data_IF_362926117991
#
_entry.id   IF_362926117991
#
_cell.length_a   1.000
_cell.length_b   1.000
_cell.length_c   1.000
_cell.angle_alpha   90.00
_cell.angle_beta   90.00
_cell.angle_gamma   90.00
#
_symmetry.space_group_name_H-M   'P 1'
#
loop_
_entity.id
_entity.type
_entity.pdbx_description
1 polymer ?
#
# COMPACT_ATOMS: atom_id res chain seq x y z
N UNK A 1 -14.15 -32.74 -0.71
CA UNK A 1 -13.16 -31.84 -0.53
C UNK A 1 -12.74 -30.33 0.21
N UNK A 2 -13.38 -30.27 1.43
CA UNK A 2 -14.20 -29.18 2.17
C UNK A 2 -13.37 -28.14 2.50
N UNK A 3 -11.55 -28.73 2.51
CA UNK A 3 -11.12 -27.76 3.05
C UNK A 3 -10.55 -26.26 2.15
N UNK A 4 -10.89 -26.02 1.44
CA UNK A 4 -9.97 -25.18 0.16
C UNK A 4 -10.75 -23.90 0.39
N UNK A 5 -11.87 -23.60 0.97
CA UNK A 5 -12.45 -22.30 0.68
C UNK A 5 -11.89 -21.14 2.09
N UNK A 6 -11.76 -21.85 2.70
CA UNK A 6 -11.20 -21.46 4.37
C UNK A 6 -9.74 -21.04 4.49
N UNK A 7 -9.12 -21.71 3.76
CA UNK A 7 -7.81 -22.27 3.97
C UNK A 7 -7.30 -20.84 2.61
N UNK A 8 -7.78 -20.23 1.46
CA UNK A 8 -8.03 -19.30 0.83
C UNK A 8 -8.90 -18.28 0.79
N UNK A 9 -9.30 -18.12 1.86
CA UNK A 9 -9.63 -17.22 2.66
C UNK A 9 -8.48 -16.32 3.64
N UNK A 10 -7.97 -17.12 4.45
CA UNK A 10 -7.01 -17.35 5.14
C UNK A 10 -5.38 -16.64 4.89
N UNK A 11 -5.53 -17.25 3.43
CA UNK A 11 -4.32 -16.67 2.97
C UNK A 11 -4.24 -15.31 2.22
N UNK A 12 -5.53 -15.30 1.53
CA UNK A 12 -6.16 -14.15 1.03
C UNK A 12 -5.63 -12.56 2.04
N UNK A 13 -6.55 -12.85 3.38
CA UNK A 13 -6.43 -12.33 4.32
C UNK A 13 -4.89 -11.43 4.89
N UNK A 14 -4.12 -12.88 5.18
CA UNK A 14 -3.23 -13.06 5.51
C UNK A 14 -2.13 -12.08 4.50
N UNK A 15 -1.93 -12.37 3.04
CA UNK A 15 -1.72 -10.95 2.14
C UNK A 15 -1.97 -9.73 2.46
N UNK A 16 -3.03 -9.78 2.46
CA UNK A 16 -3.67 -8.37 3.36
C UNK A 16 -3.31 -7.52 4.09
N UNK A 17 -3.45 -7.98 5.31
CA UNK A 17 -2.39 -7.92 6.22
C UNK A 17 -1.02 -7.31 6.20
N UNK A 18 -0.24 -8.26 5.45
CA UNK A 18 0.79 -8.61 4.83
C UNK A 18 1.02 -6.73 4.15
N UNK A 19 0.18 -6.40 2.90
CA UNK A 19 0.24 -5.24 2.01
C UNK A 19 -0.27 -4.29 3.20
N UNK A 20 -1.06 -4.07 4.00
CA UNK A 20 -1.11 -2.90 4.84
C UNK A 20 -0.09 -2.51 6.06
N UNK A 21 0.57 -3.65 6.04
CA UNK A 21 1.62 -3.42 7.06
C UNK A 21 3.30 -2.41 6.24
N UNK A 22 2.81 -3.09 4.93
CA UNK A 22 4.05 -2.58 3.87
C UNK A 22 3.22 -0.76 3.62
N UNK A 23 1.90 -0.68 3.41
CA UNK A 23 2.05 0.84 3.14
C UNK A 23 1.95 1.56 4.22
N UNK A 24 1.80 1.00 5.21
CA UNK A 24 2.32 1.90 6.36
C UNK A 24 3.84 2.09 6.70
N UNK A 25 4.74 1.34 6.57
CA UNK A 25 6.03 1.68 6.58
C UNK A 25 6.01 2.40 5.72
N UNK A 26 5.76 2.67 4.10
CA UNK A 26 5.84 3.34 3.57
C UNK A 26 5.45 4.98 4.08
N UNK A 27 4.55 5.17 4.65
CA UNK A 27 3.21 6.35 4.99
C UNK A 27 4.89 6.87 5.81
N UNK A 28 5.25 5.65 6.74
CA UNK A 28 5.90 6.46 8.03
C UNK A 28 7.54 7.00 7.39
N UNK A 29 7.88 6.34 6.53
CA UNK A 29 9.36 6.55 5.94
C UNK A 29 9.42 7.90 5.38
N UNK A 30 7.90 7.82 4.99
CA UNK A 30 7.51 9.89 4.19
C UNK A 30 7.46 10.66 5.06
N UNK A 31 7.07 10.30 5.99
CA UNK A 31 7.14 11.14 7.52
C UNK A 31 7.77 11.60 7.84
N UNK A 32 9.04 10.45 7.97
CA UNK A 32 10.13 11.05 8.53
C UNK A 32 10.93 11.47 7.84
N UNK A 33 11.52 11.49 6.60
CA UNK A 33 12.01 12.35 5.25
C UNK A 33 11.43 13.79 5.44
N UNK A 34 10.33 14.04 6.33
CA UNK A 34 9.76 15.72 6.34
C UNK A 34 10.10 16.47 7.46
N UNK A 35 10.43 15.43 8.45
CA UNK A 35 11.15 16.36 10.21
C UNK A 35 12.95 16.34 9.72
N UNK A 36 13.02 17.51 9.30
CA UNK A 36 14.40 18.26 9.68
C UNK A 36 15.90 17.52 9.23
N UNK A 37 16.32 18.08 8.26
CA UNK A 37 17.54 18.80 7.73
C UNK A 37 18.15 19.27 6.04
N UNK A 38 18.02 20.75 5.99
CA UNK A 38 18.65 21.41 5.15
C UNK A 38 20.21 20.53 4.71
N UNK A 39 20.40 19.37 4.40
CA UNK A 39 21.81 18.94 3.81
C UNK A 39 21.35 18.78 2.18
N UNK A 40 22.67 18.79 1.24
CA UNK A 40 22.33 18.59 0.36
C UNK A 40 22.13 17.19 0.07
N UNK A 41 21.44 17.11 -1.08
CA UNK A 41 20.94 15.75 -1.94
C UNK A 41 22.12 15.07 -2.15
N UNK A 42 22.13 13.87 -1.36
CA UNK A 42 23.02 12.93 -1.71
C UNK A 42 22.51 11.92 -2.11
N UNK A 43 22.31 11.51 -3.02
CA UNK A 43 21.58 10.53 -4.37
C UNK A 43 22.11 9.16 -4.07
N UNK A 44 21.90 8.99 -2.79
CA UNK A 44 22.20 6.91 -2.53
C UNK A 44 21.69 6.65 -1.57
N UNK A 45 20.09 6.90 -1.66
CA UNK A 45 18.93 6.22 -0.48
C UNK A 45 18.11 5.32 -1.42
N UNK A 46 18.58 4.94 -2.91
CA UNK A 46 17.53 4.38 -3.98
C UNK A 46 17.43 2.74 -3.94
N UNK A 47 18.20 2.23 -2.91
CA UNK A 47 18.29 0.45 -3.56
C UNK A 47 16.72 -0.05 -2.54
N UNK A 48 16.75 0.84 -1.70
CA UNK A 48 15.86 0.55 0.14
C UNK A 48 14.53 0.35 -0.79
N UNK A 49 13.73 1.63 -0.80
CA UNK A 49 13.08 2.23 -1.78
C UNK A 49 12.51 1.16 -3.23
N UNK A 50 13.34 1.07 -3.61
CA UNK A 50 12.84 0.28 -5.03
C UNK A 50 12.42 -1.59 -4.65
N UNK A 51 13.21 -2.15 -3.38
CA UNK A 51 12.83 -3.46 -2.63
C UNK A 51 11.52 -3.29 -2.10
N UNK A 52 11.08 -2.24 -1.37
CA UNK A 52 10.11 -2.09 -0.80
C UNK A 52 8.66 -2.07 -2.01
N UNK A 53 8.76 -1.13 -2.75
CA UNK A 53 7.99 -0.99 -4.00
C UNK A 53 7.51 -2.42 -5.22
N UNK A 54 8.74 -2.88 -4.72
CA UNK A 54 9.00 -4.35 -5.64
C UNK A 54 7.46 -5.12 -4.78
N UNK A 55 7.87 -5.59 -3.43
CA UNK A 55 7.52 -6.16 -2.87
C UNK A 55 5.86 -6.00 -2.25
N UNK A 56 5.76 -4.18 -2.59
CA UNK A 56 4.12 -3.95 -2.69
C UNK A 56 3.47 -4.25 -3.80
N UNK A 57 4.04 -3.81 -5.06
CA UNK A 57 3.34 -4.65 -6.06
C UNK A 57 3.10 -6.01 -6.34
N UNK A 58 4.27 -7.24 -5.54
CA UNK A 58 4.08 -8.68 -5.57
C UNK A 58 3.09 -8.97 -4.95
N UNK A 59 2.47 -8.29 -3.57
CA UNK A 59 1.37 -8.88 -2.91
C UNK A 59 0.48 -8.48 -3.27
N UNK A 60 0.66 -7.15 -3.82
CA UNK A 60 -1.06 -6.70 -4.55
C UNK A 60 -1.21 -7.97 -5.81
N UNK A 61 -0.42 -8.26 -6.57
CA UNK A 61 -0.48 -9.22 -7.69
C UNK A 61 -1.18 -10.58 -7.12
N UNK A 62 -0.12 -10.94 -6.14
CA UNK A 62 -0.51 -12.52 -5.51
C UNK A 62 -1.96 -12.41 -5.38
N UNK A 63 -2.64 -11.07 -4.23
CA UNK A 63 -3.79 -10.93 -3.88
C UNK A 63 -4.87 -11.19 -4.88
N UNK A 64 -4.56 -10.02 -5.83
CA UNK A 64 -5.56 -10.19 -6.59
C UNK A 64 -5.99 -11.50 -7.57
N UNK A 65 -4.72 -12.15 -7.59
CA UNK A 65 -4.83 -13.61 -8.44
C UNK A 65 -5.70 -14.72 -7.52
N UNK A 66 -5.11 -14.41 -6.05
CA UNK A 66 -6.13 -15.82 -5.04
C UNK A 66 -7.29 -14.87 -4.93
N UNK A 67 -7.96 -13.87 -4.98
CA UNK A 67 -9.34 -13.23 -4.86
C UNK A 67 -9.84 -13.65 -6.31
N UNK A 68 -8.94 -13.97 -7.63
CA UNK A 68 -9.96 -14.04 -8.65
C UNK A 68 -10.48 -15.64 -8.92
N UNK A 69 -9.07 -16.63 -8.15
CA UNK A 69 -8.78 -17.85 -8.10
C UNK A 69 -10.27 -18.08 -7.37
N UNK A 70 -10.55 -17.92 -6.42
CA UNK A 70 -11.35 -17.92 -4.97
C UNK A 70 -13.11 -17.91 -5.62
N UNK A 71 -13.55 -16.92 -6.13
CA UNK A 71 -14.27 -16.49 -7.06
C UNK A 71 -14.51 -17.19 -7.97
N UNK A 72 -13.36 -17.89 -8.88
CA UNK A 72 -13.75 -18.97 -9.88
C UNK A 72 -13.85 -20.11 -9.69
N UNK A 73 -13.39 -20.25 -8.66
CA UNK A 73 -13.24 -21.70 -8.07
C UNK A 73 -14.24 -22.33 -7.13
N UNK A 74 -14.77 -21.45 -6.55
CA UNK A 74 -15.99 -21.33 -5.39
C UNK A 74 -17.43 -20.81 -5.60
N UNK A 75 -18.34 -21.15 -5.25
CA UNK A 75 -19.85 -21.01 -5.63
C UNK A 75 -20.18 -20.03 -4.00
N UNK A 76 -21.15 -19.21 -4.58
CA UNK A 76 -21.06 -18.52 -3.26
C UNK A 76 -21.56 -18.75 -1.81
N UNK A 77 -22.55 -19.87 -1.87
CA UNK A 77 -22.80 -20.40 -1.08
C UNK A 77 -21.20 -20.88 0.22
N UNK A 78 -20.64 -22.00 -0.73
CA UNK A 78 -19.19 -22.09 -0.17
C UNK A 78 -18.65 -21.21 0.17
N UNK A 79 -18.75 -19.73 -0.10
CA UNK A 79 -17.83 -18.91 0.62
C UNK A 79 -18.51 -18.24 1.63
N UNK A 80 -19.64 -17.88 1.58
CA UNK A 80 -20.52 -17.60 2.78
C UNK A 80 -20.96 -18.16 3.78
N UNK A 81 -20.03 -19.80 3.74
CA UNK A 81 -20.25 -20.70 4.98
C UNK A 81 -19.14 -20.25 5.92
N UNK A 82 -18.25 -19.52 5.61
CA UNK A 82 -16.21 -18.81 5.88
C UNK A 82 -17.25 -17.08 6.49
N UNK A 83 -18.01 -17.29 6.55
CA UNK A 83 -18.47 -15.62 7.08
C UNK A 83 -17.80 -14.69 7.58
N UNK A 84 -16.88 -15.19 8.85
CA UNK A 84 -15.97 -14.57 9.58
C UNK A 84 -15.19 -14.40 8.92
N UNK A 85 -14.27 -15.12 8.14
CA UNK A 85 -13.13 -14.76 7.28
C UNK A 85 -13.33 -14.12 6.30
N UNK A 86 -14.49 -14.31 5.38
CA UNK A 86 -14.89 -13.12 4.31
C UNK A 86 -15.26 -11.83 4.75
N UNK A 87 -15.84 -11.73 6.21
CA UNK A 87 -16.05 -10.15 6.88
C UNK A 87 -14.69 -9.48 7.07
N UNK A 88 -13.85 -10.21 7.70
CA UNK A 88 -12.31 -9.92 7.91
C UNK A 88 -11.51 -9.27 6.62
N UNK A 89 -12.39 -10.11 5.57
CA UNK A 89 -11.21 -9.23 3.84
C UNK A 89 -11.93 -8.09 3.86
N UNK A 90 -13.04 -8.57 4.01
CA UNK A 90 -14.10 -6.62 3.33
C UNK A 90 -13.98 -5.72 4.32
N UNK A 91 -13.16 -6.14 5.55
CA UNK A 91 -12.52 -5.18 6.23
C UNK A 91 -11.06 -4.73 6.21
N UNK A 92 -10.19 -6.10 6.00
CA UNK A 92 -8.89 -5.52 5.54
C UNK A 92 -9.11 -4.64 4.17
N UNK A 93 -9.94 -5.21 3.24
CA UNK A 93 -10.17 -4.15 1.58
C UNK A 93 -10.66 -2.63 1.86
N UNK A 94 -11.39 -2.40 3.07
CA UNK A 94 -11.70 -1.11 3.78
C UNK A 94 -10.53 -0.46 3.82
N UNK A 95 -10.03 -1.02 4.84
CA UNK A 95 -8.87 -0.58 5.94
C UNK A 95 -7.57 0.08 4.49
N UNK A 96 -7.53 -1.20 3.45
CA UNK A 96 -6.55 -0.64 2.43
C UNK A 96 -6.36 0.46 1.72
N UNK A 97 -7.99 0.55 1.14
CA UNK A 97 -8.14 1.86 0.35
C UNK A 97 -8.37 2.88 0.95
N UNK A 98 -8.88 3.12 2.47
CA UNK A 98 -8.24 4.10 3.18
C UNK A 98 -7.03 4.91 3.56
N UNK A 99 -5.92 3.65 3.91
CA UNK A 99 -4.49 3.91 3.42
C UNK A 99 -4.08 4.25 2.65
N UNK A 100 -3.98 3.56 1.18
CA UNK A 100 -3.69 3.90 0.06
C UNK A 100 -4.37 5.67 -0.20
N UNK A 101 -5.39 5.38 -0.19
CA UNK A 101 -6.00 7.36 -0.36
C UNK A 101 -5.38 7.85 0.80
N UNK A 102 -4.81 8.09 2.04
CA UNK A 102 -4.51 8.76 2.82
C UNK A 102 -2.50 8.70 2.06
N UNK A 103 -2.39 8.05 1.41
CA UNK A 103 -1.03 7.88 1.27
C UNK A 103 -0.36 8.41 -0.13
N UNK A 104 -2.06 8.81 -1.11
CA UNK A 104 -2.27 9.32 -2.27
C UNK A 104 -2.18 11.01 -1.66
N UNK A 105 -3.09 11.36 -0.67
CA UNK A 105 -2.53 12.92 0.11
C UNK A 105 -1.78 13.59 0.19
N UNK A 106 -0.85 12.25 1.11
CA UNK A 106 0.12 13.02 1.82
C UNK A 106 1.41 13.14 0.39
N UNK A 107 1.57 12.50 -0.69
CA UNK A 107 2.52 12.65 -1.68
C UNK A 107 2.09 13.50 -2.52
N UNK A 108 0.35 14.10 -2.97
CA UNK A 108 0.08 15.04 -3.62
C UNK A 108 0.37 16.36 -2.43
N UNK A 109 0.22 16.05 -1.36
CA UNK A 109 0.99 17.57 -1.02
C UNK A 109 1.91 17.85 -0.44
N UNK A 110 3.30 16.91 -0.65
CA UNK A 110 4.29 17.05 -0.41
C UNK A 110 5.03 17.01 -1.94
N UNK A 111 4.30 16.42 -3.60
CA UNK A 111 4.55 17.34 -4.89
C UNK A 111 4.19 18.79 -4.64
N UNK A 112 3.14 19.54 -4.09
CA UNK A 112 2.45 20.74 -3.93
C UNK A 112 3.41 21.53 -3.28
N UNK A 113 4.10 21.12 -2.24
CA UNK A 113 5.07 21.80 -1.60
C UNK A 113 6.37 22.28 -2.24
N UNK A 114 6.96 21.41 -2.89
CA UNK A 114 8.25 21.19 -3.95
C UNK A 114 7.88 22.00 -5.26
N UNK A 115 6.64 21.98 -5.42
CA UNK A 115 6.37 22.96 -6.93
C UNK A 115 6.49 24.70 -6.37
N UNK A 116 5.94 24.93 -5.29
CA UNK A 116 5.97 26.13 -4.46
C UNK A 116 7.79 26.28 -4.35
N UNK A 117 8.24 25.43 -3.92
CA UNK A 117 9.62 25.74 -3.06
C UNK A 117 10.03 25.82 -4.66
N UNK A 118 10.40 25.64 -5.71
CA UNK A 118 11.24 25.53 -6.75
C UNK A 118 10.51 27.00 -7.50
N UNK A 119 9.08 27.53 -7.45
CA UNK A 119 9.05 28.76 -7.73
C UNK A 119 9.46 29.77 -7.18
N UNK A 120 10.01 29.62 -5.81
CA UNK A 120 10.41 30.76 -5.02
C UNK A 120 11.83 30.50 -5.17
N UNK A 121 12.66 29.25 -5.31
CA UNK A 121 13.96 29.90 -5.39
C UNK A 121 14.09 30.41 -6.84
N UNK A 122 13.26 30.23 -8.23
CA UNK A 122 13.91 30.60 -9.21
C UNK A 122 13.41 32.24 -9.17
N UNK A 123 13.13 32.55 -8.30
CA UNK A 123 12.32 34.07 -8.21
C UNK A 123 13.72 34.54 -7.47
N UNK A 124 14.07 34.28 -6.30
CA UNK A 124 15.19 34.61 -5.87
C UNK A 124 16.24 34.53 -6.45
N UNK A 125 16.78 33.64 -7.80
CA UNK A 125 17.71 33.32 -8.17
C UNK A 125 17.45 34.08 -9.69
N UNK A 126 16.70 35.04 -9.14
CA UNK A 126 16.59 36.47 -11.00
C UNK A 126 16.62 37.79 -10.45
N UNK A 127 16.87 37.87 -8.57
CA UNK A 127 17.88 38.92 -8.56
C UNK A 127 18.95 38.35 -7.98
#
# INVERSE_FOLDING_TARGET
MPNNTKQLLEIINEVSRQLLSQILTVQKNNQENTTITNEPYNDESNTGSSKIDNKLTELMSKRDKLIRSLFKQKTTNEITVELTLLNEMVALDKELSNESQACKQILAEHVLRLKKSKKVAKTYQQY
#
